data_IF_836279004358
#
_entry.id   IF_836279004358
#
_cell.length_a   1.000
_cell.length_b   1.000
_cell.length_c   1.000
_cell.angle_alpha   90.00
_cell.angle_beta   90.00
_cell.angle_gamma   90.00
#
_symmetry.space_group_name_H-M   'P 1'
#
loop_
_entity.id
_entity.type
_entity.pdbx_description
1 polymer ?
#
# COMPACT_ATOMS: atom_id res chain seq x y z
N UNK A 1 -19.14 12.22 9.24
CA UNK A 1 -18.95 12.37 8.70
C UNK A 1 -18.84 12.56 7.90
N UNK A 2 -18.84 11.90 7.80
CA UNK A 2 -18.10 11.66 7.00
C UNK A 2 -17.99 11.81 6.24
N UNK A 3 -18.48 11.57 6.06
CA UNK A 3 -18.49 11.18 4.69
C UNK A 3 -17.30 11.37 3.93
N UNK A 4 -17.56 10.82 2.89
CA UNK A 4 -16.79 9.94 1.87
C UNK A 4 -15.91 11.26 1.20
N UNK A 5 -15.14 11.85 1.82
CA UNK A 5 -14.72 13.24 1.49
C UNK A 5 -14.07 13.38 -0.06
N UNK A 6 -13.46 12.02 -0.58
CA UNK A 6 -12.87 12.69 -1.90
C UNK A 6 -14.10 12.64 -2.89
N UNK A 7 -14.87 11.77 -2.87
CA UNK A 7 -15.96 11.67 -4.24
C UNK A 7 -17.03 12.92 -3.83
N UNK A 8 -17.27 13.90 -3.09
CA UNK A 8 -18.17 14.94 -2.45
C UNK A 8 -17.28 15.83 -3.38
N UNK A 9 -15.84 15.77 -3.48
CA UNK A 9 -15.24 17.04 -3.49
C UNK A 9 -14.82 16.93 -5.29
N UNK A 10 -15.35 15.78 -6.35
CA UNK A 10 -15.45 16.08 -7.30
C UNK A 10 -14.03 14.91 -8.06
N UNK A 11 -13.62 14.47 -7.02
CA UNK A 11 -12.24 13.86 -7.32
C UNK A 11 -12.05 12.51 -6.78
N UNK A 12 -11.75 11.63 -7.14
CA UNK A 12 -11.69 10.14 -6.36
C UNK A 12 -10.26 9.86 -5.90
N UNK A 13 -9.91 9.36 -5.16
CA UNK A 13 -8.53 8.50 -4.41
C UNK A 13 -8.63 7.58 -4.74
N UNK A 14 -7.54 6.80 -5.44
CA UNK A 14 -6.97 5.49 -5.38
C UNK A 14 -5.90 4.65 -4.85
N UNK A 15 -5.52 3.94 -4.44
CA UNK A 15 -4.14 3.17 -3.98
C UNK A 15 -3.85 2.03 -4.89
N UNK A 16 -2.56 2.04 -4.82
CA UNK A 16 -1.91 0.69 -5.73
C UNK A 16 -1.08 0.35 -4.86
N UNK A 17 -0.86 -1.03 -4.40
CA UNK A 17 0.22 -1.37 -3.54
C UNK A 17 0.88 -2.73 -4.69
N UNK A 18 2.55 -2.68 -4.26
CA UNK A 18 3.11 -3.35 -5.39
C UNK A 18 3.59 -4.61 -4.13
N UNK A 19 3.56 -5.20 -4.03
CA UNK A 19 4.05 -6.45 -3.05
C UNK A 19 5.43 -7.22 -3.33
N UNK A 20 6.41 -6.92 -4.21
CA UNK A 20 7.65 -7.18 -4.13
C UNK A 20 8.61 -7.85 -3.00
N UNK A 21 9.63 -8.99 -3.85
CA UNK A 21 10.43 -9.58 -2.60
C UNK A 21 11.01 -9.16 -1.85
N UNK A 22 11.46 -7.89 -2.05
CA UNK A 22 12.75 -7.06 -1.05
C UNK A 22 11.95 -5.49 -0.92
N UNK A 23 10.85 -5.20 -1.18
CA UNK A 23 10.39 -3.93 -1.14
C UNK A 23 8.79 -3.93 -1.94
N UNK A 24 8.00 -3.45 -0.81
CA UNK A 24 6.24 -3.25 -0.89
C UNK A 24 6.47 -1.80 -0.65
N UNK A 25 5.79 -1.14 -1.59
CA UNK A 25 5.58 -0.15 -2.29
C UNK A 25 3.87 0.25 -2.20
N UNK A 26 3.42 1.39 -1.57
CA UNK A 26 2.07 1.93 -1.82
C UNK A 26 1.99 3.28 -2.82
N UNK A 27 1.49 3.80 -3.50
CA UNK A 27 1.35 5.14 -4.03
C UNK A 27 -0.37 5.07 -3.82
N UNK A 28 -0.33 6.39 -3.80
CA UNK A 28 -2.10 7.17 -3.35
C UNK A 28 -1.97 8.65 -4.38
N UNK A 29 -3.03 8.30 -4.84
CA UNK A 29 -3.16 8.96 -5.94
C UNK A 29 -4.50 9.68 -5.81
N UNK A 30 -5.49 10.88 -6.87
CA UNK A 30 -6.43 10.83 -7.41
C UNK A 30 -6.50 11.58 -8.38
N UNK A 31 -7.65 11.76 -9.17
CA UNK A 31 -8.17 12.10 -10.06
C UNK A 31 -8.94 13.28 -10.00
N UNK A 32 -8.25 14.45 -10.45
CA UNK A 32 -9.08 15.63 -10.21
C UNK A 32 -9.33 16.13 -11.97
N UNK A 33 -10.61 16.37 -12.44
CA UNK A 33 -10.57 16.75 -13.90
C UNK A 33 -9.68 16.05 -14.73
N UNK A 34 -10.15 14.63 -14.36
CA UNK A 34 -9.31 13.94 -15.66
C UNK A 34 -7.70 13.79 -15.76
N UNK A 35 -7.50 14.42 -14.83
CA UNK A 35 -5.37 14.93 -14.40
C UNK A 35 -5.12 13.46 -13.03
N UNK A 36 -3.92 12.89 -13.00
CA UNK A 36 -3.81 11.99 -11.91
C UNK A 36 -2.77 12.78 -11.07
N UNK A 37 -3.15 12.94 -9.76
CA UNK A 37 -2.15 13.88 -9.09
C UNK A 37 -1.68 12.53 -8.16
N UNK A 38 -0.23 12.39 -7.98
CA UNK A 38 -0.19 11.66 -6.48
C UNK A 38 0.66 12.46 -5.49
N UNK A 39 -0.59 11.73 -4.20
CA UNK A 39 -0.66 12.40 -3.11
C UNK A 39 0.44 11.90 -2.28
N UNK A 40 1.17 10.21 -2.59
CA UNK A 40 1.97 9.72 -1.62
C UNK A 40 2.65 9.02 -1.63
N UNK A 41 4.05 8.67 -1.95
CA UNK A 41 4.68 7.58 -2.46
C UNK A 41 5.10 6.76 -0.66
N UNK A 42 4.83 5.77 -0.51
CA UNK A 42 5.48 5.23 0.39
C UNK A 42 6.11 3.72 -0.13
N UNK A 43 7.58 3.81 -0.13
CA UNK A 43 8.44 2.63 0.00
C UNK A 43 8.65 2.08 1.71
N UNK A 44 8.83 0.57 1.43
CA UNK A 44 9.62 0.28 2.58
C UNK A 44 10.15 -1.52 2.55
N UNK A 45 11.34 -1.56 2.62
CA UNK A 45 12.11 -2.80 2.55
C UNK A 45 12.26 -3.34 3.63
N UNK A 46 11.51 -4.31 2.67
CA UNK A 46 11.32 -5.81 3.91
C UNK A 46 12.01 -6.77 3.93
N UNK A 47 12.72 -7.23 2.84
CA UNK A 47 13.55 -7.92 2.49
C UNK A 47 13.71 -9.39 2.83
N UNK A 48 12.18 -9.98 2.26
CA UNK A 48 11.86 -11.38 2.19
C UNK A 48 12.66 -11.85 1.54
N UNK A 49 13.88 -11.27 0.46
CA UNK A 49 14.40 -12.56 -0.01
C UNK A 49 15.98 -13.02 0.86
N UNK A 50 16.04 -11.89 1.76
CA UNK A 50 17.12 -12.13 2.75
C UNK A 50 17.05 -13.21 3.92
N UNK A 51 15.97 -13.74 3.90
CA UNK A 51 15.15 -14.42 4.99
C UNK A 51 14.43 -15.57 4.74
N UNK A 52 14.93 -15.79 3.33
CA UNK A 52 14.99 -17.84 2.89
C UNK A 52 16.09 -18.40 2.92
N UNK A 53 15.62 -18.89 3.79
CA UNK A 53 16.93 -20.10 4.13
C UNK A 53 16.98 -21.31 2.78
N UNK A 54 18.23 -21.92 3.18
CA UNK A 54 18.09 -22.61 1.43
C UNK A 54 17.24 -24.07 1.16
N UNK A 55 15.66 -23.89 2.24
CA UNK A 55 14.76 -24.73 2.13
C UNK A 55 13.82 -23.92 1.52
N UNK A 56 14.04 -22.50 1.25
CA UNK A 56 12.96 -21.23 0.86
C UNK A 56 11.72 -21.20 2.15
N UNK A 57 12.36 -21.44 3.54
CA UNK A 57 11.66 -21.48 4.09
C UNK A 57 11.75 -19.27 4.88
N UNK A 58 11.08 -18.68 5.08
CA UNK A 58 11.13 -17.44 5.41
C UNK A 58 11.27 -17.48 7.17
N UNK A 59 11.93 -16.78 7.72
CA UNK A 59 12.44 -16.06 8.55
C UNK A 59 11.51 -15.95 9.35
N UNK A 60 11.14 -16.03 10.76
CA UNK A 60 10.43 -15.12 12.01
C UNK A 60 10.30 -13.99 11.39
N UNK A 61 12.10 -13.49 11.08
CA UNK A 61 12.09 -12.01 11.13
C UNK A 61 11.38 -11.49 9.82
N UNK A 62 11.69 -11.99 8.59
CA UNK A 62 11.24 -11.75 8.02
C UNK A 62 9.67 -11.12 8.01
N UNK A 63 9.17 -12.44 8.21
CA UNK A 63 7.96 -12.73 8.24
C UNK A 63 7.55 -11.19 8.81
N UNK A 64 7.75 -11.21 9.96
CA UNK A 64 7.42 -10.10 10.86
C UNK A 64 7.62 -8.73 10.33
N UNK A 65 8.42 -8.56 9.58
CA UNK A 65 8.79 -7.24 8.56
C UNK A 65 8.13 -7.18 7.85
N UNK A 66 7.06 -7.92 6.75
CA UNK A 66 6.49 -7.92 6.37
C UNK A 66 5.39 -7.65 6.41
N UNK A 67 4.68 -8.13 7.76
CA UNK A 67 3.42 -8.04 8.56
C UNK A 67 3.31 -6.65 9.10
N UNK A 68 4.36 -5.97 9.15
CA UNK A 68 4.84 -4.46 10.30
C UNK A 68 3.76 -3.76 8.86
N UNK A 69 4.81 -3.78 7.81
CA UNK A 69 4.56 -3.21 6.28
C UNK A 69 3.28 -3.15 6.30
N UNK A 70 2.32 -4.68 5.97
CA UNK A 70 1.36 -4.38 5.53
C UNK A 70 0.38 -3.75 6.19
N UNK A 71 0.64 -4.03 7.98
CA UNK A 71 -0.24 -2.96 8.92
C UNK A 71 -0.64 -1.62 8.47
N UNK A 72 1.09 -1.42 8.50
CA UNK A 72 1.60 0.60 8.11
C UNK A 72 0.23 0.93 6.89
N UNK A 73 0.69 0.10 5.64
CA UNK A 73 -0.26 0.32 4.39
C UNK A 73 -2.15 0.12 4.94
N UNK A 74 -2.30 -0.93 5.54
CA UNK A 74 -4.04 -1.02 5.80
C UNK A 74 -3.98 0.40 6.74
N UNK A 75 -3.29 1.16 7.38
CA UNK A 75 -3.66 2.16 8.73
C UNK A 75 -4.04 3.19 7.96
N UNK A 76 -2.95 3.70 6.34
CA UNK A 76 -3.10 4.57 5.30
C UNK A 76 -4.50 4.33 4.68
N UNK A 77 -4.83 2.63 4.68
CA UNK A 77 -5.63 3.14 3.13
C UNK A 77 -6.92 2.64 4.23
N UNK A 78 -7.04 3.17 5.59
CA UNK A 78 -8.46 3.65 6.08
C UNK A 78 -9.42 4.89 5.28
N UNK A 79 -10.87 4.21 5.05
CA UNK A 79 -11.31 5.17 4.41
C UNK A 79 -11.50 5.26 3.03
N UNK A 80 -10.56 4.17 2.24
CA UNK A 80 -10.58 4.02 0.90
C UNK A 80 -11.57 2.36 1.13
N UNK A 81 -12.50 2.82 -0.71
CA UNK A 81 -13.09 1.78 -0.51
C UNK A 81 -12.54 1.20 -1.32
N UNK A 82 -12.72 -0.59 -0.89
CA UNK A 82 -12.01 -1.57 -1.87
C UNK A 82 -11.76 -2.21 -3.13
N UNK A 83 -13.01 -1.42 -3.66
CA UNK A 83 -12.70 -1.31 -5.41
C UNK A 83 -11.53 -0.30 -5.82
N UNK A 84 -11.16 0.90 -5.14
CA UNK A 84 -10.42 2.44 -5.15
C UNK A 84 -8.41 1.44 -4.54
N UNK A 85 -8.82 0.18 -4.17
CA UNK A 85 -7.62 -0.18 -4.18
C UNK A 85 -7.23 -1.21 -4.91
N UNK A 86 -5.72 -1.38 -5.56
CA UNK A 86 -5.02 -2.11 -6.13
C UNK A 86 -3.55 -3.28 -5.35
N UNK A 87 -3.81 -4.12 -5.86
CA UNK A 87 -2.65 -5.09 -5.16
C UNK A 87 -1.78 -5.41 -6.41
#
# INVERSE_FOLDING_TARGET
MFSQPSSSNGFREFAAIDLGSNSFHMIVARIVNGSIQVLSRIKRRVRLADGLDEHRILSQEAIQRGVDCLALFGDRLQGFSPENVRV
#
